data_IF_087809766672
#
_entry.id   IF_087809766672
#
_cell.length_a   1.000
_cell.length_b   1.000
_cell.length_c   1.000
_cell.angle_alpha   90.00
_cell.angle_beta   90.00
_cell.angle_gamma   90.00
#
_symmetry.space_group_name_H-M   'P 1'
#
loop_
_entity.id
_entity.type
_entity.pdbx_description
1 polymer ?
#
# COMPACT_ATOMS: atom_id res chain seq x y z
N UNK A 1 -39.34 22.77 27.38
CA UNK A 1 -37.44 22.63 27.52
C UNK A 1 -37.11 21.60 27.13
N UNK A 2 -36.83 20.93 26.17
CA UNK A 2 -35.86 20.72 25.42
C UNK A 2 -35.25 19.84 25.41
N UNK A 3 -35.59 18.55 24.45
CA UNK A 3 -34.69 17.65 23.86
C UNK A 3 -33.81 18.12 22.88
N UNK A 4 -32.82 17.97 23.20
CA UNK A 4 -31.85 18.24 22.03
C UNK A 4 -29.97 17.49 22.66
N UNK A 5 -29.52 16.34 21.91
CA UNK A 5 -29.19 16.30 20.62
C UNK A 5 -28.74 15.14 20.47
N UNK A 6 -29.63 13.64 19.97
CA UNK A 6 -29.20 12.67 18.81
C UNK A 6 -28.49 13.46 17.96
N UNK A 7 -27.48 13.65 17.59
CA UNK A 7 -26.43 13.92 16.46
C UNK A 7 -25.20 14.40 16.88
N UNK A 8 -24.33 13.15 16.71
CA UNK A 8 -22.95 12.70 16.39
C UNK A 8 -23.42 11.90 14.80
N UNK A 9 -24.12 12.25 14.33
CA UNK A 9 -24.05 12.01 12.37
C UNK A 9 -22.54 11.78 12.26
N UNK A 10 -21.58 10.71 11.88
CA UNK A 10 -22.21 10.47 10.50
C UNK A 10 -21.25 11.91 9.74
N UNK A 11 -19.55 12.37 10.19
CA UNK A 11 -18.63 12.72 9.81
C UNK A 11 -17.85 11.14 9.53
N UNK A 12 -19.03 10.59 8.11
CA UNK A 12 -18.46 9.85 6.97
C UNK A 12 -17.50 10.27 6.43
N UNK A 13 -16.55 10.01 6.79
CA UNK A 13 -15.31 9.99 6.32
C UNK A 13 -15.50 10.50 4.98
N UNK A 14 -15.98 11.84 4.20
CA UNK A 14 -16.17 12.26 3.25
C UNK A 14 -14.64 11.73 2.10
N UNK A 15 -15.09 10.80 1.21
CA UNK A 15 -14.27 10.86 0.01
C UNK A 15 -13.84 12.29 -0.17
N UNK A 16 -12.10 11.95 -0.17
CA UNK A 16 -11.43 14.01 -0.46
C UNK A 16 -12.66 14.06 -1.84
N UNK A 17 -13.06 15.09 -1.85
CA UNK A 17 -13.69 15.68 -3.21
C UNK A 17 -12.66 15.15 -4.38
N UNK A 18 -11.50 15.10 -4.30
CA UNK A 18 -10.79 14.72 -5.11
C UNK A 18 -10.70 13.58 -5.65
N UNK A 19 -10.89 12.58 -4.61
CA UNK A 19 -11.38 11.16 -5.37
C UNK A 19 -12.31 10.70 -6.32
N UNK A 20 -13.21 12.20 -5.82
CA UNK A 20 -14.30 11.79 -6.77
C UNK A 20 -14.30 12.77 -8.09
N UNK A 21 -13.47 13.70 -8.27
CA UNK A 21 -13.36 14.59 -9.30
C UNK A 21 -11.80 13.87 -10.11
N UNK A 22 -11.08 12.76 -9.91
CA UNK A 22 -10.20 12.77 -10.13
C UNK A 22 -10.36 11.45 -11.00
N UNK A 23 -10.95 10.62 -10.28
CA UNK A 23 -11.27 9.26 -10.45
C UNK A 23 -12.90 9.10 -10.91
N UNK A 24 -13.21 8.95 -12.75
CA UNK A 24 -14.80 8.84 -12.91
C UNK A 24 -15.01 7.68 -12.44
N UNK A 25 -15.99 7.21 -11.65
CA UNK A 25 -16.72 6.05 -10.90
C UNK A 25 -16.52 4.71 -11.29
N UNK A 26 -16.28 4.40 -12.49
CA UNK A 26 -15.72 3.04 -13.24
C UNK A 26 -14.35 3.09 -13.25
N UNK A 27 -13.35 4.02 -13.27
CA UNK A 27 -11.91 3.77 -12.79
C UNK A 27 -11.42 3.26 -11.35
N UNK A 28 -11.81 3.28 -10.79
CA UNK A 28 -11.63 2.66 -9.40
C UNK A 28 -12.06 1.18 -9.28
N UNK A 29 -12.83 0.45 -9.91
CA UNK A 29 -13.29 -0.69 -10.11
C UNK A 29 -12.52 -1.38 -11.43
N UNK A 30 -11.74 -0.67 -12.51
CA UNK A 30 -11.38 -0.69 -13.75
C UNK A 30 -9.79 -1.12 -12.83
N UNK A 31 -9.63 -0.14 -11.86
CA UNK A 31 -7.71 -0.17 -11.49
C UNK A 31 -7.63 -1.05 -10.33
N UNK A 32 -9.11 -1.40 -9.70
CA UNK A 32 -9.31 -2.56 -8.98
C UNK A 32 -9.17 -4.14 -9.39
N UNK A 33 -9.44 -4.31 -10.69
CA UNK A 33 -9.24 -5.38 -11.47
C UNK A 33 -8.06 -5.40 -11.94
N UNK A 34 -7.26 -4.15 -12.96
CA UNK A 34 -6.17 -4.43 -13.77
C UNK A 34 -4.87 -4.75 -13.25
N UNK A 35 -4.92 -4.14 -11.90
CA UNK A 35 -3.85 -3.52 -10.76
C UNK A 35 -3.29 -5.01 -9.85
N UNK A 36 -4.55 -6.40 -9.91
CA UNK A 36 -4.56 -7.22 -9.35
C UNK A 36 -3.95 -8.14 -10.12
N UNK A 37 -4.15 -8.03 -11.33
CA UNK A 37 -4.08 -8.73 -12.82
C UNK A 37 -2.70 -8.44 -13.61
N UNK A 38 -1.70 -7.18 -12.61
CA UNK A 38 -0.64 -7.22 -13.64
C UNK A 38 0.56 -7.29 -12.25
N UNK A 39 0.56 -6.81 -10.87
CA UNK A 39 1.17 -7.25 -9.48
C UNK A 39 1.65 -8.43 -9.25
N UNK A 40 0.17 -9.45 -9.64
CA UNK A 40 0.20 -10.66 -9.59
C UNK A 40 1.50 -11.97 -10.55
N UNK A 41 2.02 -10.88 -11.42
CA UNK A 41 2.97 -11.76 -12.73
C UNK A 41 4.16 -11.81 -11.76
N UNK A 42 4.81 -10.28 -10.78
CA UNK A 42 5.66 -10.17 -9.82
C UNK A 42 5.74 -10.92 -8.56
N UNK A 43 6.72 -11.70 -8.31
CA UNK A 43 7.14 -12.53 -7.05
C UNK A 43 7.39 -11.47 -6.12
N UNK A 44 7.45 -11.97 -5.19
CA UNK A 44 8.20 -11.28 -3.98
C UNK A 44 9.54 -11.10 -3.84
N UNK A 45 10.17 -12.29 -4.14
CA UNK A 45 11.27 -12.75 -4.22
C UNK A 45 12.19 -11.15 -5.32
N UNK A 46 11.08 -11.26 -6.45
CA UNK A 46 11.82 -9.91 -7.51
C UNK A 46 11.64 -8.56 -7.23
N UNK A 47 10.43 -8.38 -6.28
CA UNK A 47 9.69 -7.10 -5.80
C UNK A 47 11.31 -6.79 -4.41
N UNK A 48 11.77 -7.62 -3.84
CA UNK A 48 12.85 -6.95 -2.93
C UNK A 48 14.37 -7.17 -3.75
N UNK A 49 14.09 -7.91 -4.71
CA UNK A 49 15.47 -7.10 -5.39
C UNK A 49 15.40 -5.79 -6.33
N UNK A 50 14.39 -5.95 -7.02
CA UNK A 50 14.06 -4.63 -7.38
C UNK A 50 14.39 -3.22 -6.23
N UNK A 51 14.30 -3.49 -4.88
CA UNK A 51 14.37 -2.61 -4.21
C UNK A 51 15.32 -2.32 -3.13
N UNK A 52 16.06 -3.74 -3.95
CA UNK A 52 17.86 -3.77 -3.64
C UNK A 52 18.51 -2.97 -4.62
N UNK A 53 18.38 -3.31 -5.80
CA UNK A 53 19.28 -2.58 -7.35
C UNK A 53 18.90 -1.38 -6.95
N UNK A 54 17.50 -0.63 -6.79
CA UNK A 54 17.27 0.63 -6.48
C UNK A 54 17.39 1.78 -5.16
N UNK A 55 18.64 1.25 -4.11
CA UNK A 55 19.20 1.19 -2.99
C UNK A 55 18.11 1.64 -2.56
N UNK A 56 16.87 1.47 -2.68
CA UNK A 56 15.37 1.79 -1.44
C UNK A 56 15.94 0.55 0.13
N UNK A 57 16.42 -0.19 -0.22
CA UNK A 57 17.07 -1.03 1.29
C UNK A 57 17.62 -0.33 2.35
N UNK A 58 18.33 0.55 1.43
CA UNK A 58 18.97 1.49 2.21
C UNK A 58 18.91 2.84 3.29
N UNK A 59 17.27 3.28 2.71
CA UNK A 59 16.55 4.25 2.85
C UNK A 59 15.77 3.86 4.05
N UNK A 60 15.62 5.18 5.13
CA UNK A 60 14.98 4.77 6.24
C UNK A 60 13.37 4.99 5.67
N UNK A 61 12.18 3.81 6.64
CA UNK A 61 11.43 3.88 5.98
C UNK A 61 10.39 5.52 5.96
N UNK A 62 10.26 5.98 6.97
CA UNK A 62 9.78 7.23 6.66
C UNK A 62 10.04 8.03 5.88
N UNK A 63 11.55 8.00 5.09
CA UNK A 63 11.58 8.87 4.21
C UNK A 63 10.69 9.34 3.23
N UNK A 64 10.94 10.57 2.31
CA UNK A 64 10.22 10.48 0.83
C UNK A 64 11.05 10.75 -0.10
N UNK A 65 10.02 10.19 -1.22
CA UNK A 65 11.39 9.93 -2.63
C UNK A 65 10.27 10.49 -3.70
N UNK A 66 10.94 11.57 -4.68
CA UNK A 66 10.28 11.38 -5.78
C UNK A 66 9.70 10.91 -6.59
N UNK A 67 8.56 11.52 -7.23
CA UNK A 67 7.82 10.37 -8.24
C UNK A 67 8.86 9.33 -9.42
N UNK A 68 9.51 10.60 -9.70
CA UNK A 68 11.27 10.35 -10.90
C UNK A 68 11.53 8.73 -10.29
N UNK A 69 11.82 9.22 -9.12
CA UNK A 69 12.78 7.69 -8.18
C UNK A 69 11.54 6.63 -8.31
N UNK A 70 10.66 7.01 -8.02
CA UNK A 70 9.49 6.03 -8.06
C UNK A 70 9.08 5.13 -9.21
N UNK A 71 9.10 6.00 -10.34
CA UNK A 71 9.05 5.65 -11.69
C UNK A 71 10.47 4.55 -12.08
N UNK A 72 11.85 5.27 -11.97
CA UNK A 72 12.52 4.60 -12.27
C UNK A 72 12.66 2.76 -11.26
N UNK A 73 12.00 2.86 -9.77
CA UNK A 73 11.70 1.64 -9.35
C UNK A 73 11.16 0.93 -10.41
N UNK A 74 9.41 1.54 -10.45
CA UNK A 74 8.53 0.50 -11.08
C UNK A 74 9.06 0.14 -12.20
N UNK A 75 9.78 0.68 -12.95
CA UNK A 75 10.16 0.51 -14.19
C UNK A 75 11.51 -0.95 -14.36
N UNK A 76 11.91 -0.43 -13.45
CA UNK A 76 12.84 -1.86 -13.34
C UNK A 76 12.28 -2.69 -13.09
N UNK A 77 10.89 -3.32 -11.93
CA UNK A 77 9.98 -3.91 -11.99
C UNK A 77 9.92 -4.68 -13.07
N UNK A 78 8.79 -4.25 -13.73
CA UNK A 78 8.08 -4.26 -15.21
C UNK A 78 9.40 -5.16 -16.55
N UNK A 79 10.32 -4.51 -16.09
CA UNK A 79 11.46 -4.50 -17.32
C UNK A 79 12.18 -5.99 -17.11
N UNK A 80 12.47 -5.91 -15.33
CA UNK A 80 13.05 -7.54 -15.07
C UNK A 80 12.00 -8.75 -15.42
N UNK A 81 10.70 -8.48 -15.09
CA UNK A 81 9.82 -8.98 -15.01
C UNK A 81 9.54 -9.34 -16.90
N UNK A 82 9.37 -8.86 -18.09
CA UNK A 82 9.36 -8.89 -19.66
C UNK A 82 10.95 -9.70 -19.84
N UNK A 83 12.13 -9.63 -19.04
CA UNK A 83 13.15 -10.39 -19.68
C UNK A 83 12.82 -11.59 -18.93
N UNK A 84 12.35 -12.22 -18.07
CA UNK A 84 11.78 -13.56 -17.71
C UNK A 84 10.60 -14.10 -18.38
N UNK A 85 9.21 -13.17 -18.79
CA UNK A 85 8.42 -13.67 -19.76
C UNK A 85 9.10 -14.19 -20.83
N UNK A 86 8.29 -15.23 -21.65
CA UNK A 86 8.39 -15.74 -23.26
C UNK A 86 7.17 -14.34 -23.61
N UNK A 87 8.30 -13.81 -24.88
CA UNK A 87 8.21 -12.98 -25.93
C UNK A 87 6.30 -12.39 -25.95
N UNK A 88 5.54 -13.62 -26.55
CA UNK A 88 4.11 -13.53 -26.59
C UNK A 88 3.66 -13.44 -24.90
N UNK A 89 4.17 -12.85 -23.94
CA UNK A 89 3.55 -12.97 -22.89
C UNK A 89 3.99 -11.76 -21.97
N UNK A 90 4.94 -10.81 -22.74
CA UNK A 90 5.49 -9.40 -22.22
C UNK A 90 4.44 -8.72 -22.06
N UNK A 91 4.53 -7.90 -21.37
CA UNK A 91 3.33 -6.60 -20.86
C UNK A 91 3.84 -5.36 -21.38
N UNK A 92 3.03 -4.46 -21.82
CA UNK A 92 3.09 -2.92 -22.64
C UNK A 92 3.98 -2.00 -20.80
N UNK A 93 5.41 -1.98 -21.03
CA UNK A 93 5.98 -1.48 -19.74
C UNK A 93 5.57 -0.16 -19.77
N UNK A 94 5.07 0.86 -20.64
CA UNK A 94 4.77 2.15 -20.43
C UNK A 94 3.60 2.41 -19.76
N UNK A 95 2.38 1.25 -20.21
CA UNK A 95 1.18 1.03 -19.99
C UNK A 95 1.24 0.68 -18.16
N UNK A 96 1.68 -0.27 -17.96
CA UNK A 96 1.96 -0.99 -16.49
C UNK A 96 2.64 0.29 -15.56
N UNK A 97 3.68 0.92 -16.14
CA UNK A 97 4.18 1.79 -15.47
C UNK A 97 3.52 2.72 -15.23
N UNK A 98 2.56 3.37 -16.17
CA UNK A 98 2.05 4.86 -16.05
C UNK A 98 0.53 3.97 -14.81
N UNK A 99 -0.10 3.08 -14.98
CA UNK A 99 -1.15 2.98 -14.12
C UNK A 99 -0.74 2.58 -12.66
N UNK A 100 0.06 1.80 -12.07
CA UNK A 100 0.62 1.29 -10.85
C UNK A 100 1.11 2.73 -10.18
N UNK A 101 1.73 3.63 -10.70
CA UNK A 101 2.18 4.98 -10.40
C UNK A 101 0.91 5.96 -9.93
N UNK A 102 -0.06 5.83 -11.00
CA UNK A 102 -1.04 6.32 -10.79
C UNK A 102 -1.75 6.44 -9.80
N UNK A 103 -1.97 4.87 -9.47
CA UNK A 103 -2.58 4.52 -8.08
C UNK A 103 -2.25 4.69 -7.27
N UNK A 104 -0.55 4.79 -7.66
CA UNK A 104 0.47 5.17 -5.88
C UNK A 104 0.45 6.51 -5.62
N UNK A 105 -0.12 7.19 -6.21
CA UNK A 105 -0.10 8.84 -5.72
C UNK A 105 -1.83 9.06 -5.51
N UNK A 106 -2.21 8.25 -6.30
CA UNK A 106 -3.79 8.46 -5.73
C UNK A 106 -3.97 7.48 -4.51
N UNK A 107 -3.54 6.87 -3.72
CA UNK A 107 -3.29 6.27 -2.74
C UNK A 107 -2.57 6.80 -1.82
N UNK A 108 -1.43 7.22 -1.72
CA UNK A 108 -0.27 7.78 -0.33
C UNK A 108 0.27 9.56 -0.78
N UNK A 109 -0.35 10.02 -2.00
CA UNK A 109 -0.15 11.73 -2.31
C UNK A 109 -1.48 12.13 -2.22
N UNK A 110 -2.55 12.44 -1.53
CA UNK A 110 -3.47 12.98 -1.94
C UNK A 110 -3.29 14.10 -1.87
N UNK A 111 -2.52 14.85 -1.36
CA UNK A 111 -1.98 16.41 -1.51
C UNK A 111 -1.51 16.32 -2.47
N UNK A 112 -0.97 15.45 -3.67
CA UNK A 112 -0.06 15.77 -4.93
C UNK A 112 1.03 16.55 -4.63
N UNK A 113 1.69 15.94 -3.78
CA UNK A 113 3.34 17.12 -3.95
C UNK A 113 4.27 16.02 -4.63
N UNK A 114 3.85 14.41 -5.76
CA UNK A 114 4.76 14.35 -6.40
C UNK A 114 5.50 13.31 -5.26
N UNK A 115 5.73 13.37 -3.89
CA UNK A 115 6.26 12.26 -2.96
C UNK A 115 5.38 11.12 -2.00
N UNK A 116 5.93 10.15 -2.19
CA UNK A 116 5.69 8.93 -1.46
C UNK A 116 6.70 8.34 -0.85
N UNK A 117 6.14 7.96 0.60
CA UNK A 117 7.26 7.08 1.35
C UNK A 117 8.04 6.14 1.17
N UNK A 118 9.21 5.91 1.61
CA UNK A 118 9.72 4.67 1.24
C UNK A 118 9.01 3.20 2.15
N UNK A 119 8.20 3.16 2.51
CA UNK A 119 7.51 2.63 3.54
C UNK A 119 6.26 2.59 2.89
N UNK A 120 5.38 3.23 1.74
CA UNK A 120 4.23 3.18 1.53
C UNK A 120 4.57 2.26 0.25
N UNK A 121 5.49 2.40 -0.16
CA UNK A 121 6.08 1.20 -1.36
C UNK A 121 6.41 0.37 -0.99
N UNK A 122 7.20 -0.04 0.07
CA UNK A 122 7.51 -1.71 0.72
C UNK A 122 6.64 -2.48 0.79
N UNK A 123 5.56 -1.56 1.68
CA UNK A 123 4.55 -2.42 1.58
C UNK A 123 3.41 -2.54 0.84
N UNK A 124 2.75 -1.47 0.32
CA UNK A 124 1.93 -1.92 -1.03
C UNK A 124 2.62 -3.10 -2.27
N UNK A 125 3.43 -2.52 -2.28
CA UNK A 125 3.82 -3.55 -3.66
C UNK A 125 4.43 -5.14 -3.24
N UNK A 126 5.10 -5.38 -2.13
CA UNK A 126 4.96 -6.33 -1.44
C UNK A 126 3.85 -7.12 -0.82
N UNK A 127 2.42 -6.52 -0.78
CA UNK A 127 1.21 -6.90 -0.66
C UNK A 127 1.02 -7.46 -1.68
N UNK A 128 0.78 -6.80 -2.98
CA UNK A 128 0.05 -7.01 -4.07
C UNK A 128 0.74 -7.99 -5.25
N UNK A 129 2.31 -7.91 -4.69
CA UNK A 129 3.41 -8.92 -5.52
C UNK A 129 2.76 -10.39 -5.43
N UNK A 130 2.88 -11.30 -6.40
CA UNK A 130 3.15 -12.90 -6.36
C UNK A 130 3.63 -13.61 -4.81
N UNK A 131 3.42 -14.47 -4.59
CA UNK A 131 3.96 -15.45 -3.81
C UNK A 131 3.15 -15.75 -2.21
N UNK A 132 3.68 -16.59 -1.65
CA UNK A 132 3.33 -17.37 -0.59
C UNK A 132 2.61 -16.30 0.77
N UNK A 133 1.91 -16.30 1.33
CA UNK A 133 1.41 -15.55 2.36
C UNK A 133 2.22 -15.39 3.39
N UNK A 134 2.60 -16.39 3.68
CA UNK A 134 4.02 -16.56 4.71
C UNK A 134 4.77 -15.55 4.56
N UNK A 135 5.83 -15.67 3.20
CA UNK A 135 6.85 -15.23 2.94
C UNK A 135 6.75 -13.88 3.04
N UNK A 136 5.17 -12.99 2.56
CA UNK A 136 4.96 -11.93 2.46
C UNK A 136 5.58 -11.41 4.36
N UNK A 137 4.24 -12.12 4.85
CA UNK A 137 4.15 -11.71 5.97
C UNK A 137 6.01 -11.49 7.02
N UNK A 138 6.50 -13.06 6.41
CA UNK A 138 8.00 -12.67 7.02
C UNK A 138 8.64 -11.43 6.17
N UNK A 139 8.62 -10.80 5.18
CA UNK A 139 9.10 -10.06 4.41
C UNK A 139 8.66 -8.81 5.40
N UNK A 140 7.15 -8.55 5.54
CA UNK A 140 6.47 -7.15 6.15
C UNK A 140 7.16 -6.87 7.81
N UNK A 141 6.98 -8.00 8.41
CA UNK A 141 7.56 -8.46 9.75
C UNK A 141 9.13 -7.74 9.61
N UNK A 142 9.79 -8.06 9.14
CA UNK A 142 11.51 -7.65 8.85
C UNK A 142 11.45 -5.88 8.89
N UNK A 143 10.69 -5.24 7.98
CA UNK A 143 10.33 -3.90 7.92
C UNK A 143 10.10 -3.73 9.53
N UNK A 144 8.98 -3.98 10.38
CA UNK A 144 8.58 -3.46 11.38
C UNK A 144 9.59 -4.13 12.69
N UNK A 145 10.24 -5.04 12.50
CA UNK A 145 11.42 -5.83 13.31
C UNK A 145 12.30 -4.75 13.91
N UNK A 146 12.86 -4.55 15.19
CA UNK A 146 14.44 -4.64 15.20
C UNK A 146 15.54 -5.41 14.92
N UNK A 147 16.88 -4.94 14.69
CA UNK A 147 18.19 -5.91 15.12
C UNK A 147 17.68 -7.14 16.04
N UNK A 148 17.32 -7.33 16.95
CA UNK A 148 17.13 -8.74 17.85
C UNK A 148 16.00 -9.19 17.40
N UNK A 149 15.00 -9.18 16.49
CA UNK A 149 13.76 -9.69 15.96
C UNK A 149 12.68 -9.30 16.60
N UNK A 150 12.41 -7.72 17.64
CA UNK A 150 11.30 -8.00 17.86
C UNK A 150 10.46 -6.91 16.99
N UNK A 151 9.20 -7.10 17.30
CA UNK A 151 8.11 -5.67 16.57
C UNK A 151 8.55 -4.39 17.34
N UNK A 152 8.68 -3.42 16.80
CA UNK A 152 8.14 -2.29 17.40
C UNK A 152 7.20 -1.41 17.11
N UNK A 153 6.79 -1.07 17.89
CA UNK A 153 5.35 -0.69 18.32
C UNK A 153 4.89 0.27 17.17
N UNK A 154 6.07 1.31 17.18
CA UNK A 154 5.60 2.62 16.64
C UNK A 154 5.83 2.41 14.96
N UNK A 155 6.80 1.00 14.58
CA UNK A 155 6.81 0.79 13.19
C UNK A 155 5.60 -0.05 12.84
N UNK A 156 5.15 -0.87 13.49
CA UNK A 156 3.73 -1.14 13.64
C UNK A 156 2.53 -0.21 13.27
N UNK A 157 2.47 0.77 14.00
CA UNK A 157 1.34 1.58 14.00
C UNK A 157 1.43 2.73 12.23
N UNK A 158 2.38 2.89 12.13
CA UNK A 158 2.99 3.43 10.31
C UNK A 158 2.37 2.33 9.82
N UNK A 159 2.88 0.93 9.63
CA UNK A 159 2.97 -0.37 8.81
C UNK A 159 1.22 -0.29 8.23
N UNK A 160 0.36 -0.45 9.57
CA UNK A 160 -1.16 -0.37 9.47
C UNK A 160 -1.98 0.51 8.88
N UNK A 161 -1.34 1.96 8.95
CA UNK A 161 -1.63 3.36 8.37
C UNK A 161 -1.44 2.76 6.82
N UNK A 162 -0.48 2.53 6.20
CA UNK A 162 -0.09 2.19 5.04
C UNK A 162 -0.52 0.86 4.43
N UNK A 163 -0.68 -0.11 5.43
CA UNK A 163 -1.35 -1.51 4.90
C UNK A 163 -2.74 -1.25 4.60
N UNK A 164 -3.43 0.02 5.64
CA UNK A 164 -4.98 0.00 5.06
C UNK A 164 -5.79 0.91 4.31
N UNK A 165 -4.49 2.03 3.73
CA UNK A 165 -4.33 2.62 2.97
C UNK A 165 -4.78 1.76 1.56
N UNK A 166 -4.53 0.81 1.61
CA UNK A 166 -4.70 -0.41 0.34
C UNK A 166 -6.45 -0.63 0.41
N UNK A 167 -6.95 -1.16 1.05
CA UNK A 167 -8.39 -1.45 1.30
C UNK A 167 -9.13 0.31 1.00
N UNK A 168 -8.64 1.05 1.59
CA UNK A 168 -9.04 2.30 1.33
C UNK A 168 -9.36 2.73 -0.07
N UNK A 169 -7.78 2.76 -0.85
CA UNK A 169 -8.00 3.15 -2.26
C UNK A 169 -8.74 2.24 -3.01
N UNK A 170 -9.46 1.24 -2.78
CA UNK A 170 -10.75 0.52 -3.25
C UNK A 170 -11.97 0.63 -2.85
N UNK A 171 -11.92 1.81 -1.92
CA UNK A 171 -13.53 1.74 -1.44
C UNK A 171 -13.80 0.64 -0.05
N UNK A 172 -12.94 -0.29 0.36
CA UNK A 172 -13.55 -1.06 1.56
C UNK A 172 -12.84 -0.32 2.75
N UNK A 173 -12.59 1.00 3.09
CA UNK A 173 -12.59 1.67 4.39
C UNK A 173 -13.25 1.29 5.22
N UNK A 174 -15.04 1.41 5.03
CA UNK A 174 -15.68 0.93 5.86
C UNK A 174 -15.55 -0.10 7.06
N UNK A 175 -15.26 -1.29 5.87
CA UNK A 175 -15.09 -2.55 6.29
C UNK A 175 -13.12 -2.54 7.15
N UNK A 176 -12.45 -1.99 6.83
CA UNK A 176 -11.23 -2.27 7.20
C UNK A 176 -10.22 -0.57 7.45
N UNK A 177 -11.25 0.12 8.28
CA UNK A 177 -10.62 1.44 8.53
C UNK A 177 -9.11 1.09 9.27
N UNK A 178 -8.41 2.50 9.48
CA UNK A 178 -7.73 2.79 10.57
C UNK A 178 -7.70 3.60 11.78
N UNK A 179 -7.83 3.47 12.60
CA UNK A 179 -7.81 4.41 14.22
C UNK A 179 -6.52 4.34 14.71
N UNK A 180 -6.00 5.75 15.03
CA UNK A 180 -4.94 5.28 15.97
C UNK A 180 -4.98 4.79 17.48
N UNK A 181 -5.97 4.33 18.09
CA UNK A 181 -5.81 3.20 19.13
C UNK A 181 -5.70 1.77 17.99
N UNK A 182 -5.95 1.38 17.25
CA UNK A 182 -5.99 0.24 16.10
C UNK A 182 -4.61 -0.32 16.39
N UNK A 183 -3.44 -0.16 16.63
CA UNK A 183 -2.31 -0.87 17.09
C UNK A 183 -2.30 -1.20 18.55
N UNK A 184 -2.56 -0.62 18.99
CA UNK A 184 -2.90 -0.67 20.62
C UNK A 184 -3.95 -1.93 21.20
N UNK A 185 -5.19 -2.15 20.45
CA UNK A 185 -6.24 -2.60 20.45
C UNK A 185 -5.63 -4.12 20.17
N UNK A 186 -5.05 -4.47 18.66
CA UNK A 186 -4.36 -6.03 18.31
C UNK A 186 -3.82 -5.83 19.54
N UNK A 187 -2.57 -5.50 20.26
CA UNK A 187 -2.08 -6.64 21.20
C UNK A 187 -2.69 -6.36 22.68
N UNK A 188 -4.11 -5.94 22.98
CA UNK A 188 -4.81 -5.89 23.99
C UNK A 188 -5.19 -7.49 24.26
N UNK A 189 -4.55 -8.41 24.85
CA UNK A 189 -5.01 -9.50 25.35
C UNK A 189 -6.03 -9.54 25.88
N UNK A 190 -6.96 -8.22 26.67
CA UNK A 190 -8.32 -8.68 27.52
C UNK A 190 -9.45 -8.93 26.71
N UNK A 191 -9.06 -8.74 25.28
CA UNK A 191 -10.40 -8.87 24.53
C UNK A 191 -10.70 -10.87 23.92
N UNK A 192 -9.26 -11.79 24.04
CA UNK A 192 -9.15 -13.18 24.20
C UNK A 192 -9.57 -13.99 25.09
N UNK A 193 -9.73 -13.37 26.75
CA UNK A 193 -9.88 -13.70 27.96
C UNK A 193 -11.62 -13.89 28.55
N UNK A 194 -12.62 -13.74 27.04
CA UNK A 194 -13.96 -13.56 27.80
C UNK A 194 -14.81 -13.95 26.83
N UNK A 195 -14.12 -14.80 26.16
CA UNK A 195 -14.79 -16.41 25.50
C UNK A 195 -14.39 -17.75 25.93
#
# INVERSE_FOLDING_TARGET
MSALTLDAREESMELSPYLDDVLPHGMAADLKLLMAEMMHLVDLWNMIEAFRENAFHSLEPLAEVSLARTQTLVTSVYYQLNKRLPPTQQVDLGQCVSLLLHWLLATYDPEQTGLLRVLSLKVSLSIMCAGKMVDKLRYLFSLLADSGGHLMPGRFAHFLEEALALPASVLESPTFHYTESLPAAIFDHSRFMQE
#
